data_IF_921950117620
#
_entry.id   IF_921950117620
#
_cell.length_a   1.000
_cell.length_b   1.000
_cell.length_c   1.000
_cell.angle_alpha   90.00
_cell.angle_beta   90.00
_cell.angle_gamma   90.00
#
_symmetry.space_group_name_H-M   'P 1'
#
loop_
_entity.id
_entity.type
_entity.pdbx_description
1 polymer ?
#
# COMPACT_ATOMS: atom_id res chain seq x y z
N UNK A 1 -28.22 33.08 21.78
CA UNK A 1 -27.77 32.90 20.46
C UNK A 1 -28.43 31.40 19.76
N UNK A 2 -29.31 31.47 18.65
CA UNK A 2 -30.20 30.35 18.55
C UNK A 2 -29.37 29.99 17.04
N UNK A 3 -29.75 28.80 17.11
CA UNK A 3 -29.41 27.61 15.71
C UNK A 3 -29.64 28.48 14.77
N UNK A 4 -30.78 29.20 14.67
CA UNK A 4 -30.89 30.54 13.13
C UNK A 4 -29.38 31.03 13.17
N UNK A 5 -29.06 32.28 14.33
CA UNK A 5 -27.99 33.00 14.26
C UNK A 5 -26.69 32.41 14.09
N UNK A 6 -26.98 31.18 14.24
CA UNK A 6 -25.50 30.10 13.54
C UNK A 6 -25.44 29.98 12.66
N UNK A 7 -26.13 29.92 12.23
CA UNK A 7 -26.70 29.33 10.79
C UNK A 7 -26.23 30.65 9.40
N UNK A 8 -26.75 32.38 10.01
CA UNK A 8 -26.57 33.28 9.29
C UNK A 8 -25.04 33.63 9.40
N UNK A 9 -24.52 33.57 10.91
CA UNK A 9 -23.12 33.90 10.94
C UNK A 9 -22.46 33.15 10.39
N UNK A 10 -22.50 31.51 9.79
CA UNK A 10 -22.13 30.69 9.31
C UNK A 10 -22.16 30.92 7.44
N UNK A 11 -22.65 30.98 7.43
CA UNK A 11 -23.40 31.62 5.74
C UNK A 11 -22.10 33.16 5.24
N UNK A 12 -22.75 34.09 6.61
CA UNK A 12 -21.90 35.55 6.54
C UNK A 12 -20.46 35.04 6.38
N UNK A 13 -19.78 34.75 7.18
CA UNK A 13 -18.07 33.98 7.18
C UNK A 13 -17.87 33.17 6.12
N UNK A 14 -18.65 32.14 5.01
CA UNK A 14 -18.44 31.53 4.24
C UNK A 14 -18.45 32.58 3.07
N UNK A 15 -19.39 33.35 3.03
CA UNK A 15 -19.46 34.18 1.80
C UNK A 15 -18.05 35.64 1.78
N UNK A 16 -17.95 35.54 3.08
CA UNK A 16 -16.37 36.55 2.76
C UNK A 16 -15.16 35.82 3.21
N UNK A 17 -15.53 34.42 3.03
CA UNK A 17 -14.48 33.89 2.51
C UNK A 17 -14.24 33.29 1.00
N UNK A 18 -15.12 33.98 0.26
CA UNK A 18 -15.04 33.79 -1.21
C UNK A 18 -14.77 34.91 -1.83
N UNK A 19 -15.32 36.32 -1.42
CA UNK A 19 -14.73 37.77 -1.68
C UNK A 19 -13.50 37.97 -1.88
N UNK A 20 -12.55 37.04 -1.27
CA UNK A 20 -11.37 37.51 -0.80
C UNK A 20 -9.99 36.77 -0.84
N UNK A 21 -10.83 35.39 -1.91
CA UNK A 21 -9.75 34.22 -2.42
C UNK A 21 -10.14 34.08 -3.99
N UNK A 22 -8.94 34.56 -4.30
CA UNK A 22 -8.67 33.93 -5.38
C UNK A 22 -8.06 32.67 -5.57
N UNK A 23 -8.90 31.64 -6.07
CA UNK A 23 -8.94 30.44 -5.61
C UNK A 23 -7.77 29.96 -7.06
N UNK A 24 -7.41 30.94 -8.00
CA UNK A 24 -6.21 30.28 -8.90
C UNK A 24 -5.09 30.47 -8.46
N UNK A 25 -4.98 31.63 -7.38
CA UNK A 25 -3.53 32.69 -6.83
C UNK A 25 -3.22 30.90 -5.99
N UNK A 26 -4.30 30.71 -5.09
CA UNK A 26 -3.97 30.45 -3.96
C UNK A 26 -3.37 28.62 -3.59
N UNK A 27 -3.75 28.44 -5.37
CA UNK A 27 -3.51 26.50 -5.24
C UNK A 27 -1.91 26.80 -5.59
N UNK A 28 -1.40 27.53 -6.54
CA UNK A 28 -0.22 27.48 -6.98
C UNK A 28 1.34 27.95 -5.53
N UNK A 29 0.00 29.05 -4.96
CA UNK A 29 0.89 29.54 -3.27
C UNK A 29 1.06 27.81 -2.47
N UNK A 30 -0.13 27.70 -2.41
CA UNK A 30 -0.18 26.26 -1.37
C UNK A 30 0.71 25.20 -2.06
N UNK A 31 0.98 24.87 -3.38
CA UNK A 31 1.99 23.75 -3.68
C UNK A 31 3.39 24.52 -3.60
N UNK A 32 3.45 25.62 -4.08
CA UNK A 32 5.21 26.37 -3.77
C UNK A 32 5.58 26.30 -1.92
N UNK A 33 4.33 26.69 -1.34
CA UNK A 33 4.23 26.52 0.30
C UNK A 33 4.94 25.08 0.92
N UNK A 34 4.23 23.70 -0.04
CA UNK A 34 4.24 22.68 0.22
C UNK A 34 5.91 22.03 -0.70
N UNK A 35 6.20 22.47 -1.67
CA UNK A 35 7.47 22.43 -2.25
C UNK A 35 8.73 23.32 -1.62
N UNK A 36 8.24 24.57 -1.06
CA UNK A 36 9.25 25.49 -0.44
C UNK A 36 9.43 25.01 1.34
N UNK A 37 8.15 24.06 1.84
CA UNK A 37 8.70 23.52 3.12
C UNK A 37 9.63 22.30 3.25
N UNK A 38 10.66 21.97 2.24
CA UNK A 38 12.08 20.90 2.16
C UNK A 38 13.14 22.04 2.65
N UNK A 39 13.16 22.58 3.20
CA UNK A 39 14.20 23.14 4.44
C UNK A 39 13.91 22.93 5.82
N UNK A 40 13.53 22.20 6.30
CA UNK A 40 12.73 21.79 7.38
C UNK A 40 13.04 19.97 7.90
N UNK A 41 14.13 19.90 8.65
CA UNK A 41 14.55 18.34 9.13
C UNK A 41 12.93 17.62 9.22
N UNK A 42 13.01 16.39 8.69
CA UNK A 42 12.02 15.54 7.97
C UNK A 42 11.04 15.86 6.75
N UNK A 43 11.68 16.28 5.60
CA UNK A 43 10.93 16.43 4.54
C UNK A 43 10.77 14.75 3.90
N UNK A 44 9.80 14.67 2.70
CA UNK A 44 8.90 13.76 1.87
C UNK A 44 10.06 12.95 1.99
N UNK A 45 11.47 13.08 1.55
CA UNK A 45 12.41 12.42 1.53
C UNK A 45 13.18 11.66 2.71
N UNK A 46 13.30 12.38 3.78
CA UNK A 46 13.23 11.51 4.84
C UNK A 46 12.13 10.61 5.39
N UNK A 47 10.78 10.56 5.45
CA UNK A 47 9.78 9.87 5.19
C UNK A 47 9.93 8.96 4.68
N UNK A 48 10.21 8.81 3.56
CA UNK A 48 11.13 7.83 2.67
C UNK A 48 11.81 7.34 2.92
N UNK A 49 12.60 7.88 3.12
CA UNK A 49 14.05 6.95 3.80
C UNK A 49 13.69 6.32 5.05
N UNK A 50 12.85 6.69 5.87
CA UNK A 50 12.68 6.15 7.26
C UNK A 50 11.75 5.13 6.64
N UNK A 51 11.05 5.06 5.80
CA UNK A 51 10.26 3.72 5.51
C UNK A 51 11.11 2.75 4.64
N UNK A 52 11.94 3.10 3.90
CA UNK A 52 12.90 2.10 3.21
C UNK A 52 14.01 1.73 4.00
N UNK A 53 14.82 2.54 5.40
CA UNK A 53 15.18 2.13 6.16
C UNK A 53 14.76 2.05 7.31
N UNK A 54 13.82 1.35 7.59
CA UNK A 54 12.79 0.73 8.57
C UNK A 54 13.93 0.39 9.72
N UNK A 55 13.65 0.78 11.14
CA UNK A 55 13.90 0.66 11.96
C UNK A 55 14.12 -0.87 12.22
N UNK A 56 15.00 -1.04 12.74
CA UNK A 56 15.82 -2.67 12.77
C UNK A 56 15.02 -3.90 12.95
N UNK A 57 13.25 -3.33 13.73
CA UNK A 57 12.72 -4.71 14.07
C UNK A 57 10.99 -4.51 13.10
N UNK A 58 11.10 -4.05 12.37
CA UNK A 58 9.92 -3.82 11.63
C UNK A 58 10.61 -4.50 10.25
N UNK A 59 9.74 -5.77 9.98
CA UNK A 59 9.96 -6.17 8.88
C UNK A 59 9.10 -5.04 7.42
N UNK A 60 9.76 -4.78 6.50
CA UNK A 60 9.07 -3.74 5.52
C UNK A 60 7.92 -4.32 5.51
N UNK A 61 6.70 -3.47 5.59
CA UNK A 61 5.36 -3.77 5.47
C UNK A 61 5.15 -3.76 4.12
N UNK A 62 5.66 -3.37 3.02
CA UNK A 62 5.67 -3.41 1.56
C UNK A 62 5.76 -4.67 0.99
N UNK A 63 6.34 -5.74 1.18
CA UNK A 63 6.15 -7.16 0.90
C UNK A 63 5.15 -8.29 1.24
N UNK A 64 4.81 -7.32 2.33
CA UNK A 64 3.99 -8.25 3.33
C UNK A 64 2.13 -7.72 2.29
N UNK A 65 2.04 -6.20 2.14
CA UNK A 65 0.91 -5.91 1.77
C UNK A 65 0.68 -6.21 0.22
N UNK A 66 2.15 -6.23 -0.96
CA UNK A 66 1.77 -7.19 -2.13
C UNK A 66 1.64 -8.40 -2.07
N UNK A 67 2.38 -9.32 -1.04
CA UNK A 67 2.30 -10.74 -1.02
C UNK A 67 0.75 -10.99 -0.52
N UNK A 68 0.13 -10.54 0.41
CA UNK A 68 -1.09 -10.61 1.03
C UNK A 68 -2.21 -10.08 0.64
N UNK A 69 -1.80 -8.73 0.32
CA UNK A 69 -3.02 -8.21 -0.37
C UNK A 69 -3.62 -7.82 -1.44
N UNK A 70 -2.36 -7.90 -2.39
CA UNK A 70 -2.48 -7.65 -4.07
C UNK A 70 -2.75 -8.75 -4.94
N UNK A 71 -1.25 -9.57 -4.55
CA UNK A 71 -1.27 -10.29 -5.11
C UNK A 71 -2.69 -11.50 -5.88
N UNK A 72 -3.19 -11.58 -4.64
CA UNK A 72 -4.13 -12.80 -4.80
C UNK A 72 -5.55 -12.62 -5.38
N UNK A 73 -5.35 -11.09 -5.35
CA UNK A 73 -6.32 -10.48 -6.20
C UNK A 73 -6.37 -10.38 -7.65
N UNK A 74 -4.82 -10.55 -8.13
CA UNK A 74 -4.38 -9.96 -9.30
C UNK A 74 -4.59 -11.58 -10.01
N UNK A 75 -4.55 -12.24 -9.08
CA UNK A 75 -4.60 -13.81 -9.63
C UNK A 75 -6.08 -14.12 -9.72
N UNK A 76 -6.96 -14.01 -9.21
CA UNK A 76 -8.57 -13.83 -9.29
C UNK A 76 -8.84 -13.59 -10.09
N UNK A 77 -8.16 -12.30 -10.70
CA UNK A 77 -8.60 -11.42 -12.00
C UNK A 77 -8.11 -12.16 -13.56
N UNK A 78 -7.07 -12.50 -12.92
CA UNK A 78 -6.43 -13.53 -14.38
C UNK A 78 -6.54 -14.44 -14.72
N UNK A 79 -6.72 -15.51 -13.83
CA UNK A 79 -7.11 -17.15 -13.73
C UNK A 79 -7.79 -17.35 -14.80
N UNK A 80 -9.04 -16.53 -14.83
CA UNK A 80 -10.28 -16.57 -15.57
C UNK A 80 -10.22 -16.92 -17.25
N UNK A 81 -8.94 -15.54 -17.55
CA UNK A 81 -8.50 -15.45 -18.74
C UNK A 81 -7.52 -16.79 -19.63
N UNK A 82 -6.87 -17.41 -18.61
CA UNK A 82 -6.30 -18.94 -18.94
C UNK A 82 -6.90 -19.86 -19.33
N UNK A 83 -6.80 -20.41 -19.83
CA UNK A 83 -7.36 -21.79 -20.57
C UNK A 83 -7.35 -22.92 -19.52
N UNK A 84 -8.49 -23.43 -18.95
CA UNK A 84 -8.52 -24.41 -17.78
C UNK A 84 -7.74 -25.38 -18.33
N UNK A 85 -7.20 -26.00 -19.14
CA UNK A 85 -5.65 -26.88 -19.62
C UNK A 85 -4.63 -26.16 -19.58
N UNK A 86 -3.72 -24.80 -19.18
CA UNK A 86 -2.84 -24.39 -18.68
C UNK A 86 -3.15 -23.80 -17.52
N UNK A 87 -3.96 -23.50 -16.82
CA UNK A 87 -3.80 -22.97 -15.27
C UNK A 87 -3.36 -24.58 -14.89
N UNK A 88 -3.31 -25.60 -14.24
CA UNK A 88 -2.35 -26.48 -13.75
C UNK A 88 -0.88 -26.35 -13.63
N UNK A 89 -0.69 -26.65 -15.53
CA UNK A 89 1.06 -26.00 -15.80
C UNK A 89 1.63 -24.51 -14.88
N UNK A 90 0.54 -23.78 -15.16
CA UNK A 90 0.67 -22.41 -14.37
C UNK A 90 0.99 -22.49 -12.96
N UNK A 91 -0.21 -22.90 -12.18
CA UNK A 91 -0.36 -23.31 -11.00
C UNK A 91 1.09 -24.08 -10.31
N UNK A 92 1.51 -24.84 -11.25
CA UNK A 92 2.52 -25.86 -10.64
C UNK A 92 3.81 -25.09 -10.46
N UNK A 93 3.67 -24.38 -11.85
CA UNK A 93 5.38 -23.59 -12.03
C UNK A 93 5.65 -22.72 -11.14
N UNK A 94 4.36 -21.70 -10.57
CA UNK A 94 4.20 -21.06 -9.34
C UNK A 94 4.53 -21.59 -8.18
N UNK A 95 3.79 -22.90 -7.93
CA UNK A 95 3.97 -22.98 -6.42
C UNK A 95 5.72 -23.46 -6.74
N UNK A 96 6.20 -24.38 -7.80
CA UNK A 96 7.74 -25.17 -7.71
C UNK A 96 8.87 -24.23 -7.20
N UNK A 97 8.32 -22.56 -8.20
CA UNK A 97 9.37 -21.55 -7.55
C UNK A 97 9.25 -20.83 -5.97
N UNK A 98 7.62 -20.99 -6.01
CA UNK A 98 7.48 -20.08 -4.13
C UNK A 98 8.25 -21.16 -3.28
N UNK A 99 8.29 -22.10 -3.82
CA UNK A 99 8.70 -23.18 -2.89
C UNK A 99 10.31 -23.60 -2.65
N UNK A 100 10.88 -23.60 -3.57
CA UNK A 100 12.21 -23.14 -4.14
C UNK A 100 13.14 -22.26 -3.26
N UNK A 101 12.16 -21.01 -3.74
CA UNK A 101 12.72 -20.03 -3.10
C UNK A 101 12.69 -19.86 -1.30
N UNK A 102 11.18 -20.15 -0.94
CA UNK A 102 11.00 -19.97 0.48
C UNK A 102 11.63 -21.29 1.83
N UNK A 103 12.28 -21.99 0.56
CA UNK A 103 13.21 -22.99 1.64
C UNK A 103 14.77 -23.27 1.31
N UNK A 104 15.38 -21.71 0.52
CA UNK A 104 16.49 -21.39 0.29
C UNK A 104 17.14 -21.01 1.63
N UNK A 105 18.57 -21.74 2.19
CA UNK A 105 19.44 -22.13 3.38
C UNK A 105 18.56 -22.98 3.91
N UNK A 106 17.90 -23.11 3.59
CA UNK A 106 17.20 -24.71 4.85
C UNK A 106 17.98 -25.66 4.83
N UNK A 107 17.94 -26.24 6.01
CA UNK A 107 18.42 -27.69 5.92
C UNK A 107 17.29 -28.80 5.13
N UNK A 108 17.66 -30.09 4.76
CA UNK A 108 16.40 -31.18 4.30
C UNK A 108 15.14 -31.38 5.55
N UNK A 109 15.68 -31.25 6.38
CA UNK A 109 15.03 -31.42 7.69
C UNK A 109 13.84 -30.65 7.48
N UNK A 110 14.43 -29.23 7.45
CA UNK A 110 13.48 -28.07 7.56
C UNK A 110 12.54 -27.67 6.55
N UNK A 111 13.41 -28.04 5.34
CA UNK A 111 12.86 -27.93 4.44
C UNK A 111 11.20 -29.21 4.43
N UNK A 112 11.61 -30.51 4.86
CA UNK A 112 10.59 -31.59 4.79
C UNK A 112 9.42 -30.83 5.69
N UNK A 113 9.86 -30.49 6.86
CA UNK A 113 9.06 -29.34 8.22
C UNK A 113 7.92 -28.75 7.46
N UNK A 114 8.73 -27.91 6.47
CA UNK A 114 8.45 -26.52 5.70
C UNK A 114 7.27 -27.25 4.93
N UNK A 115 7.52 -28.16 3.75
CA UNK A 115 6.75 -28.26 2.53
C UNK A 115 5.40 -28.82 3.37
N UNK A 116 5.40 -29.80 4.40
CA UNK A 116 4.08 -30.71 5.26
C UNK A 116 3.66 -29.63 5.50
N UNK A 117 4.26 -28.31 6.64
CA UNK A 117 3.41 -27.14 6.56
C UNK A 117 2.72 -26.64 5.68
N UNK A 118 2.92 -26.27 4.57
CA UNK A 118 2.52 -25.60 3.01
C UNK A 118 1.53 -26.47 2.41
N UNK A 119 1.61 -28.08 2.41
CA UNK A 119 0.46 -28.94 2.12
C UNK A 119 -0.64 -28.92 3.05
N UNK A 120 -0.38 -29.15 4.40
CA UNK A 120 -1.47 -29.03 5.30
C UNK A 120 -2.48 -27.94 4.81
N UNK A 121 -1.85 -26.63 4.92
CA UNK A 121 -2.19 -25.33 4.60
C UNK A 121 -3.00 -25.46 3.71
N UNK A 122 -2.92 -26.23 2.35
CA UNK A 122 -3.60 -25.50 1.09
C UNK A 122 -4.65 -27.02 0.86
N UNK A 123 -5.07 -27.67 1.51
CA UNK A 123 -6.29 -28.32 1.73
C UNK A 123 -7.36 -27.93 1.52
N UNK A 124 -8.22 -27.60 0.32
CA UNK A 124 -9.58 -27.07 0.23
C UNK A 124 -10.26 -28.28 -0.36
#
# INVERSE_FOLDING_TARGET
>A
MTTDDKKEMMMGMMAKMKEGIDMKEMMPKMMMGMMSAKEGEGGMKDMMAKMMHGDEGKESMMPEMMLKGMMPHCIKMMMPAISKEKRADLVSNMVSTLMEQASSGMSDAEKSSFVAKVIDSIKT
#
